data_IF_790236960801
#
_entry.id   IF_790236960801
#
_cell.length_a   1.000
_cell.length_b   1.000
_cell.length_c   1.000
_cell.angle_alpha   90.00
_cell.angle_beta   90.00
_cell.angle_gamma   90.00
#
_symmetry.space_group_name_H-M   'P 1'
#
loop_
_entity.id
_entity.type
_entity.pdbx_description
1 polymer ?
#
# COMPACT_ATOMS: atom_id res chain seq x y z
N UNK A 1 -58.52 32.05 50.53
CA UNK A 1 -58.15 31.24 50.98
C UNK A 1 -56.78 30.69 50.34
N UNK A 2 -55.87 30.64 51.59
CA UNK A 2 -54.38 30.77 50.95
C UNK A 2 -53.38 29.46 50.97
N UNK A 3 -52.65 29.64 50.54
CA UNK A 3 -51.08 28.82 50.91
C UNK A 3 -51.32 26.99 50.93
N UNK A 4 -50.11 26.34 50.46
CA UNK A 4 -48.95 26.34 51.16
C UNK A 4 -48.36 25.45 49.87
N UNK A 5 -46.86 25.84 49.80
CA UNK A 5 -45.72 25.08 49.30
C UNK A 5 -44.97 24.16 50.20
N UNK A 6 -45.51 22.43 50.49
CA UNK A 6 -44.68 21.73 51.09
C UNK A 6 -43.27 20.81 50.26
N UNK A 7 -42.38 21.50 51.16
CA UNK A 7 -40.81 21.00 51.07
C UNK A 7 -40.77 19.90 51.93
N UNK A 8 -39.91 18.93 52.01
CA UNK A 8 -39.66 17.93 53.11
C UNK A 8 -38.70 17.11 52.54
N UNK A 9 -37.38 16.63 52.07
CA UNK A 9 -36.45 16.17 52.86
C UNK A 9 -36.96 14.70 52.24
N UNK A 10 -35.43 14.52 51.43
CA UNK A 10 -35.43 12.73 51.71
C UNK A 10 -33.62 12.54 51.77
N UNK A 11 -33.46 11.61 52.22
CA UNK A 11 -32.09 11.02 52.90
C UNK A 11 -31.03 10.98 52.06
N UNK A 12 -30.04 11.21 52.31
CA UNK A 12 -28.41 10.59 51.31
C UNK A 12 -27.71 9.67 52.01
N UNK A 13 -27.74 8.89 51.19
CA UNK A 13 -27.23 7.27 51.86
C UNK A 13 -26.03 7.67 51.95
N UNK A 14 -24.98 7.78 53.20
CA UNK A 14 -23.68 7.47 53.18
C UNK A 14 -22.97 6.35 53.01
N UNK A 15 -22.94 5.36 51.55
CA UNK A 15 -22.18 4.32 51.13
C UNK A 15 -20.68 5.06 50.24
N UNK A 16 -19.55 5.32 51.17
CA UNK A 16 -18.03 5.29 50.11
C UNK A 16 -18.01 4.01 49.58
N UNK A 17 -18.46 3.93 47.98
CA UNK A 17 -17.73 2.89 47.00
C UNK A 17 -16.56 3.51 46.97
N UNK A 18 -15.58 2.38 47.87
CA UNK A 18 -14.26 2.77 47.80
C UNK A 18 -13.57 2.21 46.30
N UNK A 19 -13.53 2.71 45.03
CA UNK A 19 -13.37 2.10 44.01
C UNK A 19 -11.67 2.83 44.10
N UNK A 20 -11.15 1.11 44.61
CA UNK A 20 -9.69 0.41 45.12
C UNK A 20 -9.59 0.70 43.44
N UNK A 21 -9.03 1.71 42.63
CA UNK A 21 -8.36 2.16 41.61
C UNK A 21 -7.13 1.01 41.33
N UNK A 22 -7.07 0.27 41.33
CA UNK A 22 -6.10 -0.88 40.72
C UNK A 22 -5.08 -0.75 39.74
N UNK A 23 -4.53 0.71 39.72
CA UNK A 23 -3.57 0.74 38.52
C UNK A 23 -2.46 0.19 38.90
N UNK A 24 -2.75 -1.00 38.48
CA UNK A 24 -1.80 -2.37 37.97
C UNK A 24 -1.15 -1.64 36.51
N UNK A 25 0.03 -1.57 36.66
CA UNK A 25 0.50 -0.91 35.20
C UNK A 25 0.78 -1.65 34.13
N UNK A 26 -0.11 -1.16 33.41
CA UNK A 26 -0.71 -1.96 31.37
C UNK A 26 1.12 -2.13 31.33
N UNK A 27 1.27 -3.05 31.18
CA UNK A 27 2.55 -3.54 30.54
C UNK A 27 2.79 -2.66 29.41
N UNK A 28 3.66 -1.79 29.49
CA UNK A 28 4.10 -0.94 28.45
C UNK A 28 4.48 -2.00 26.64
N UNK A 29 3.75 -1.51 25.72
CA UNK A 29 3.30 -2.76 24.94
C UNK A 29 4.85 -2.08 23.79
N UNK A 30 5.94 -2.57 23.98
CA UNK A 30 7.44 -1.88 23.57
C UNK A 30 7.36 -3.00 22.61
N UNK A 31 6.60 -3.13 21.47
CA UNK A 31 6.84 -3.12 19.85
C UNK A 31 7.73 -1.93 19.63
N UNK A 32 8.85 -2.31 19.72
CA UNK A 32 9.72 -0.76 18.81
C UNK A 32 9.23 -0.28 17.95
N UNK A 33 9.26 1.04 17.36
CA UNK A 33 8.45 1.71 16.02
C UNK A 33 9.24 0.91 14.72
N UNK A 34 7.63 0.58 13.94
CA UNK A 34 8.07 0.07 12.87
C UNK A 34 9.40 0.43 11.70
N UNK A 35 10.05 -0.56 11.93
CA UNK A 35 11.43 0.02 11.14
C UNK A 35 11.10 0.40 9.53
N UNK A 36 11.19 1.34 8.57
CA UNK A 36 10.60 1.39 7.29
C UNK A 36 12.08 1.87 6.26
N UNK A 37 12.02 1.49 5.71
CA UNK A 37 12.03 1.70 3.98
C UNK A 37 12.14 3.20 3.50
N UNK A 38 12.83 3.70 2.53
CA UNK A 38 12.46 4.91 1.69
C UNK A 38 12.86 4.25 0.01
N UNK A 39 12.09 4.37 -0.51
CA UNK A 39 11.89 3.92 -1.79
C UNK A 39 11.53 5.12 -2.68
N UNK A 40 12.08 4.99 -4.19
CA UNK A 40 11.58 5.57 -5.28
C UNK A 40 10.25 5.24 -5.67
N UNK A 41 9.23 6.29 -5.64
CA UNK A 41 8.39 5.90 -6.01
C UNK A 41 7.61 4.98 -7.89
N UNK A 42 7.13 4.47 -7.56
CA UNK A 42 6.75 3.42 -8.58
C UNK A 42 6.57 3.28 -10.15
N UNK A 43 5.68 4.30 -10.38
CA UNK A 43 5.39 5.10 -11.51
C UNK A 43 4.90 6.51 -11.47
N UNK A 44 4.95 7.46 -12.81
CA UNK A 44 5.34 8.39 -12.90
C UNK A 44 3.65 9.11 -12.96
N UNK A 45 2.64 8.64 -12.21
CA UNK A 45 1.56 9.20 -12.06
C UNK A 45 1.13 9.62 -10.50
N UNK A 46 -0.15 10.01 -10.41
CA UNK A 46 -0.32 10.02 -9.18
C UNK A 46 -0.96 8.45 -8.77
N UNK A 47 -0.76 8.00 -7.84
CA UNK A 47 -0.94 6.47 -7.38
C UNK A 47 -1.93 6.63 -5.79
N UNK A 48 -2.49 5.83 -5.22
CA UNK A 48 -2.51 5.18 -4.03
C UNK A 48 -2.03 3.84 -3.61
N UNK A 49 -1.97 3.39 -1.89
CA UNK A 49 -1.47 2.43 -1.36
C UNK A 49 -2.13 2.18 -0.13
N UNK A 50 -3.12 1.01 -0.35
CA UNK A 50 -3.33 -0.26 0.49
C UNK A 50 -2.19 -0.38 1.63
N UNK A 51 -1.73 -0.37 2.44
CA UNK A 51 -0.83 -0.65 3.60
C UNK A 51 -1.68 -2.30 4.25
N UNK A 52 -0.49 -3.24 3.68
CA UNK A 52 -0.81 -4.23 4.66
C UNK A 52 -0.71 -4.34 6.19
N UNK A 53 -1.34 -4.61 6.58
CA UNK A 53 -1.44 -4.23 8.69
C UNK A 53 -0.72 -5.36 9.60
N UNK A 54 0.34 -5.00 10.70
CA UNK A 54 0.90 -5.69 11.16
C UNK A 54 0.27 -6.89 11.36
N UNK A 55 0.97 -8.32 11.28
CA UNK A 55 0.55 -9.62 11.57
C UNK A 55 -0.53 -10.02 10.46
N UNK A 56 -1.31 -9.16 9.64
CA UNK A 56 -1.72 -9.97 8.70
C UNK A 56 -1.44 -10.59 7.58
N UNK A 57 -0.20 -10.61 7.77
CA UNK A 57 0.47 -11.96 6.28
C UNK A 57 2.01 -12.00 7.20
N UNK A 58 2.37 -13.28 7.11
CA UNK A 58 3.53 -13.94 8.02
C UNK A 58 4.92 -13.57 6.75
N UNK A 59 4.59 -13.81 5.31
CA UNK A 59 5.44 -14.08 4.11
C UNK A 59 6.27 -12.47 4.40
N UNK A 60 7.70 -12.38 4.79
CA UNK A 60 8.25 -11.50 4.58
C UNK A 60 8.11 -11.11 2.88
N UNK A 61 7.38 -11.48 2.00
CA UNK A 61 6.90 -10.01 1.04
C UNK A 61 5.77 -9.49 0.88
N UNK A 62 4.68 -10.09 1.99
CA UNK A 62 3.62 -9.36 2.01
C UNK A 62 3.57 -8.54 3.07
N UNK A 63 4.36 -8.93 4.53
CA UNK A 63 4.11 -8.67 6.02
C UNK A 63 4.61 -6.83 6.05
N UNK A 64 3.55 -6.27 6.27
CA UNK A 64 3.79 -5.05 6.15
C UNK A 64 4.18 -4.28 4.31
N UNK A 65 3.93 -5.20 3.27
CA UNK A 65 3.78 -4.73 1.83
C UNK A 65 2.56 -3.62 1.70
N UNK A 66 2.60 -2.88 0.56
CA UNK A 66 1.06 -2.36 0.08
C UNK A 66 0.75 -2.20 -1.71
N UNK A 67 -0.30 -2.46 -1.84
CA UNK A 67 -0.82 -2.88 -2.82
C UNK A 67 -1.29 -1.48 -3.40
N UNK A 68 -0.24 -1.19 -4.48
CA UNK A 68 -0.76 0.60 -5.03
C UNK A 68 -1.29 0.03 -6.35
N UNK A 69 -2.27 1.64 -6.68
CA UNK A 69 -3.16 1.93 -7.53
C UNK A 69 -2.80 3.15 -8.18
N UNK A 70 -2.73 2.84 -9.71
CA UNK A 70 -2.19 4.24 -10.22
C UNK A 70 -3.85 4.67 -10.44
N UNK A 71 -3.90 6.64 -10.42
CA UNK A 71 -4.70 6.90 -10.54
C UNK A 71 -4.83 8.14 -11.15
N UNK A 72 -5.97 8.67 -11.73
CA UNK A 72 -6.12 9.87 -12.55
C UNK A 72 -7.01 10.73 -12.26
N UNK A 73 -7.13 12.04 -12.56
CA UNK A 73 -8.12 13.23 -12.68
C UNK A 73 -9.09 12.93 -13.29
N UNK A 74 -10.39 12.00 -13.41
CA UNK A 74 -11.23 12.65 -14.56
C UNK A 74 -12.26 13.66 -14.33
N UNK A 75 -12.84 14.44 -15.23
CA UNK A 75 -14.27 15.26 -15.32
C UNK A 75 -15.58 14.42 -16.12
N UNK A 76 -16.31 14.69 -15.29
CA UNK A 76 -17.84 14.17 -15.54
C UNK A 76 -18.61 15.21 -15.50
N UNK A 77 -19.44 15.76 -16.02
CA UNK A 77 -20.64 16.57 -16.10
C UNK A 77 -19.69 18.33 -14.62
N UNK A 78 -18.64 18.15 -15.38
CA UNK A 78 -18.07 19.47 -15.29
C UNK A 78 -17.48 19.20 -13.68
N UNK A 79 -17.26 17.63 -12.97
CA UNK A 79 -17.11 17.32 -12.05
C UNK A 79 -15.59 16.82 -12.27
N UNK A 80 -14.83 16.89 -11.12
CA UNK A 80 -13.35 16.09 -11.39
C UNK A 80 -12.91 15.40 -10.14
N UNK A 81 -13.01 13.64 -10.24
CA UNK A 81 -12.72 12.81 -10.00
C UNK A 81 -11.62 12.78 -9.53
N UNK A 82 -10.65 11.85 -8.50
CA UNK A 82 -9.60 11.13 -8.58
C UNK A 82 -10.02 9.72 -8.63
N UNK A 83 -9.48 9.03 -9.76
CA UNK A 83 -10.36 7.75 -9.97
C UNK A 83 -9.29 6.80 -10.51
N UNK A 84 -8.74 5.25 -10.12
CA UNK A 84 -8.28 4.14 -10.65
C UNK A 84 -8.46 4.02 -11.78
N UNK A 85 -9.61 4.07 -12.67
CA UNK A 85 -10.08 3.52 -13.94
C UNK A 85 -10.82 4.45 -14.34
N UNK A 86 -11.45 4.60 -15.92
CA UNK A 86 -12.52 4.96 -16.77
C UNK A 86 -13.76 4.10 -16.76
N UNK A 87 -14.78 4.57 -17.15
CA UNK A 87 -15.85 3.81 -18.00
C UNK A 87 -16.17 3.28 -16.91
N UNK A 88 -16.03 1.59 -17.08
CA UNK A 88 -17.23 0.83 -15.64
C UNK A 88 -15.51 -0.04 -14.83
N UNK A 89 -14.40 0.24 -15.37
CA UNK A 89 -13.09 -0.56 -14.91
C UNK A 89 -13.34 -1.93 -14.60
N UNK A 90 -14.12 -2.85 -16.26
CA UNK A 90 -14.19 -4.63 -16.19
C UNK A 90 -13.58 -4.62 -16.72
N UNK A 91 -12.75 -4.14 -18.06
CA UNK A 91 -11.96 -4.49 -18.69
C UNK A 91 -9.78 -4.26 -18.25
N UNK A 92 -9.28 -4.89 -18.66
CA UNK A 92 -8.16 -4.58 -18.12
C UNK A 92 -7.23 -2.83 -18.17
N UNK A 93 -7.66 -2.76 -20.26
CA UNK A 93 -7.68 -1.77 -20.49
C UNK A 93 -7.98 -0.60 -20.10
N UNK A 94 -9.41 -0.76 -18.98
CA UNK A 94 -9.71 0.49 -18.57
C UNK A 94 -9.21 1.29 -17.53
N UNK A 95 -8.31 0.53 -16.65
CA UNK A 95 -7.61 0.76 -15.64
C UNK A 95 -5.92 1.52 -15.96
N UNK A 96 -5.84 2.65 -15.31
CA UNK A 96 -4.69 3.81 -15.43
C UNK A 96 -3.15 3.23 -14.87
N UNK A 97 -3.32 2.03 -14.00
CA UNK A 97 -2.26 0.96 -13.98
C UNK A 97 -1.99 0.27 -15.06
N UNK A 98 -2.59 -0.39 -16.05
CA UNK A 98 -2.65 -1.52 -16.96
C UNK A 98 -1.11 -1.32 -17.45
N UNK A 99 -0.45 -1.92 -18.04
CA UNK A 99 0.77 -1.61 -18.45
C UNK A 99 1.62 -0.32 -18.35
N UNK A 100 1.14 0.40 -17.08
CA UNK A 100 2.36 1.61 -16.58
C UNK A 100 3.44 1.15 -16.92
N UNK A 101 4.31 1.91 -16.90
CA UNK A 101 5.51 1.64 -16.47
C UNK A 101 6.25 1.41 -15.40
N UNK A 102 6.88 0.40 -15.05
CA UNK A 102 7.38 0.33 -13.72
C UNK A 102 8.59 0.60 -13.33
N UNK A 103 8.85 1.32 -12.23
CA UNK A 103 9.84 1.64 -11.87
C UNK A 103 10.58 0.90 -10.87
N UNK A 104 11.99 0.45 -10.83
CA UNK A 104 12.64 0.41 -9.96
C UNK A 104 12.84 1.09 -8.57
N UNK A 105 11.93 1.09 -7.18
CA UNK A 105 12.35 1.60 -5.88
C UNK A 105 13.74 1.61 -5.49
N UNK A 106 14.89 1.03 -6.07
CA UNK A 106 16.06 1.00 -5.31
C UNK A 106 17.26 1.35 -6.15
N UNK A 107 18.49 1.28 -5.94
CA UNK A 107 19.57 1.23 -6.74
C UNK A 107 19.84 -0.46 -6.38
N UNK A 108 19.93 -1.08 -7.34
CA UNK A 108 19.80 -2.67 -6.79
C UNK A 108 20.46 -3.55 -8.14
N UNK A 109 20.09 -4.86 -7.39
CA UNK A 109 20.44 -5.85 -8.15
C UNK A 109 18.83 -7.36 -8.25
N UNK A 110 19.18 -7.61 -9.20
CA UNK A 110 17.57 -8.13 -9.77
C UNK A 110 18.13 -9.51 -9.50
N UNK A 111 17.76 -10.31 -8.30
CA UNK A 111 17.89 -11.51 -7.78
C UNK A 111 16.74 -12.95 -8.01
N UNK A 112 15.54 -12.51 -8.21
CA UNK A 112 15.02 -13.34 -8.78
C UNK A 112 13.82 -12.63 -9.78
N UNK A 113 13.44 -13.31 -10.95
CA UNK A 113 12.55 -13.02 -11.97
C UNK A 113 11.46 -14.42 -12.06
N UNK A 114 10.03 -14.78 -11.84
CA UNK A 114 9.19 -15.25 -11.78
C UNK A 114 8.03 -14.47 -12.59
N UNK A 115 7.30 -15.46 -13.88
CA UNK A 115 6.34 -15.11 -14.64
C UNK A 115 5.23 -16.04 -14.78
N UNK A 116 4.48 -15.64 -14.74
CA UNK A 116 2.72 -15.81 -14.91
C UNK A 116 2.01 -15.12 -16.25
N UNK A 117 1.69 -15.75 -17.41
CA UNK A 117 1.21 -15.40 -18.19
C UNK A 117 -0.27 -15.01 -18.10
N UNK A 118 -0.66 -15.71 -16.73
CA UNK A 118 -2.19 -15.62 -16.75
C UNK A 118 -2.69 -14.56 -16.40
N UNK A 119 -3.28 -13.63 -17.55
CA UNK A 119 -3.72 -12.44 -17.27
C UNK A 119 -5.41 -12.72 -16.20
N UNK A 120 -5.78 -11.88 -15.41
CA UNK A 120 -7.08 -11.98 -15.08
C UNK A 120 -7.65 -10.93 -15.24
N UNK A 121 -8.84 -10.98 -15.07
CA UNK A 121 -10.12 -10.55 -15.67
C UNK A 121 -10.45 -9.35 -14.20
N UNK A 122 -10.54 -7.83 -14.52
CA UNK A 122 -11.18 -7.43 -13.46
C UNK A 122 -12.07 -8.11 -12.37
N UNK A 123 -12.51 -8.00 -11.22
CA UNK A 123 -13.67 -8.78 -10.50
C UNK A 123 -12.88 -10.41 -10.32
N UNK A 124 -12.26 -10.35 -11.33
CA UNK A 124 -12.02 -12.26 -11.36
C UNK A 124 -10.55 -12.63 -11.51
N UNK A 125 -10.09 -13.07 -10.62
CA UNK A 125 -8.76 -13.34 -10.70
C UNK A 125 -8.96 -14.91 -10.80
N UNK A 126 -7.17 -15.53 -10.73
CA UNK A 126 -6.98 -16.70 -11.30
C UNK A 126 -6.13 -17.06 -9.94
N UNK A 127 -6.44 -17.58 -9.25
CA UNK A 127 -5.19 -17.92 -7.79
C UNK A 127 -4.44 -18.60 -8.37
N UNK A 128 -2.48 -17.93 -7.92
CA UNK A 128 -1.49 -18.75 -7.81
C UNK A 128 -0.68 -17.75 -7.83
N UNK A 129 0.26 -17.92 -7.94
CA UNK A 129 1.79 -17.58 -7.89
C UNK A 129 1.55 -16.00 -8.55
N UNK A 130 1.93 -15.20 -8.54
CA UNK A 130 2.29 -13.90 -9.07
C UNK A 130 3.01 -13.56 -10.23
N UNK A 131 3.14 -12.77 -11.29
CA UNK A 131 4.60 -12.29 -12.21
C UNK A 131 5.50 -11.53 -11.31
N UNK A 132 6.21 -11.79 -10.91
CA UNK A 132 7.33 -10.78 -9.34
C UNK A 132 8.67 -10.60 -10.21
N UNK A 133 9.23 -9.52 -9.67
CA UNK A 133 10.91 -9.52 -9.85
C UNK A 133 11.02 -9.29 -8.01
N UNK A 134 12.00 -10.05 -7.95
CA UNK A 134 13.11 -9.56 -6.39
C UNK A 134 14.29 -8.39 -6.50
N UNK A 135 14.33 -7.67 -5.60
CA UNK A 135 15.95 -7.06 -5.49
C UNK A 135 16.23 -7.21 -4.66
N UNK A 136 17.84 -6.88 -4.35
CA UNK A 136 18.26 -6.61 -3.26
C UNK A 136 19.31 -5.07 -3.84
N UNK A 137 18.91 -4.23 -2.45
CA UNK A 137 20.46 -3.55 -2.68
C UNK A 137 21.58 -3.83 -1.82
N UNK A 138 22.53 -2.98 -2.23
CA UNK A 138 24.10 -3.52 -1.30
C UNK A 138 24.13 -3.21 -0.14
N UNK A 139 22.83 -2.56 1.08
CA UNK A 139 23.12 -3.02 2.07
C UNK A 139 22.36 -4.03 2.62
N UNK A 140 21.80 -5.00 1.69
CA UNK A 140 21.20 -6.41 2.05
C UNK A 140 19.53 -5.89 2.40
N UNK A 141 18.86 -4.86 2.36
CA UNK A 141 17.43 -4.83 1.87
C UNK A 141 16.77 -5.18 0.73
N UNK A 142 15.92 -6.20 0.79
CA UNK A 142 15.24 -7.08 -0.65
C UNK A 142 13.91 -5.92 -0.23
N UNK A 143 13.56 -6.06 -1.81
CA UNK A 143 11.98 -5.42 -2.04
C UNK A 143 11.74 -7.09 -2.66
N UNK A 144 10.64 -7.19 -2.75
CA UNK A 144 9.15 -7.74 -3.94
C UNK A 144 8.40 -6.78 -4.59
N UNK A 145 8.40 -6.87 -6.24
CA UNK A 145 7.24 -6.43 -6.68
C UNK A 145 6.91 -6.85 -7.52
N UNK A 146 5.42 -7.39 -7.37
CA UNK A 146 4.20 -8.56 -7.81
C UNK A 146 3.21 -8.04 -8.61
N UNK A 147 2.68 -8.78 -9.37
CA UNK A 147 1.78 -8.54 -10.44
C UNK A 147 1.77 -7.58 -11.14
N UNK A 148 2.99 -8.54 -12.11
CA UNK A 148 3.38 -8.15 -13.28
C UNK A 148 3.35 -7.71 -14.37
N UNK A 149 3.29 -6.95 -15.61
CA UNK A 149 3.42 -8.20 -16.61
C UNK A 149 4.70 -7.51 -17.77
N UNK A 150 4.86 -7.89 -18.48
CA UNK A 150 6.01 -6.94 -19.64
C UNK A 150 7.48 -7.01 -18.88
N UNK A 151 8.02 -7.69 -18.17
CA UNK A 151 9.41 -7.75 -17.56
C UNK A 151 10.28 -7.58 -18.49
N UNK A 152 11.30 -6.15 -18.09
CA UNK A 152 12.35 -5.76 -18.99
C UNK A 152 13.64 -5.97 -18.40
N UNK A 153 13.71 -6.97 -17.38
CA UNK A 153 14.99 -7.53 -16.68
C UNK A 153 15.44 -8.87 -16.02
N UNK A 154 16.80 -9.56 -16.41
CA UNK A 154 17.11 -10.66 -16.19
C UNK A 154 17.67 -10.48 -14.59
N UNK A 155 18.16 -11.66 -13.93
CA UNK A 155 18.70 -12.52 -13.00
C UNK A 155 19.80 -11.85 -12.79
N UNK A 156 20.22 -10.66 -12.14
CA UNK A 156 21.62 -11.15 -12.34
C UNK A 156 22.44 -9.05 -12.42
N UNK A 157 20.91 -8.69 -13.40
CA UNK A 157 21.32 -6.87 -13.55
C UNK A 157 21.26 -6.30 -12.64
N UNK A 158 22.30 -4.87 -12.59
CA UNK A 158 22.11 -3.98 -11.86
C UNK A 158 20.83 -2.93 -12.34
N UNK A 159 20.01 -2.62 -11.59
CA UNK A 159 19.22 -1.38 -12.07
C UNK A 159 19.04 0.05 -11.32
N UNK A 160 19.52 1.06 -11.77
CA UNK A 160 19.06 2.16 -10.80
C UNK A 160 17.72 2.81 -10.44
N UNK A 161 17.60 3.07 -9.33
CA UNK A 161 16.24 3.77 -8.77
C UNK A 161 15.57 4.87 -9.82
N UNK A 162 14.55 4.60 -10.29
CA UNK A 162 13.58 5.02 -10.93
C UNK A 162 14.00 4.49 -12.53
N UNK A 163 14.30 3.47 -12.69
CA UNK A 163 14.66 2.27 -13.96
C UNK A 163 13.35 1.79 -14.63
N UNK A 164 12.71 2.14 -15.62
CA UNK A 164 11.97 0.91 -16.25
C UNK A 164 12.19 -0.45 -16.20
N UNK A 165 11.69 -1.29 -15.59
CA UNK A 165 12.12 -2.65 -15.01
C UNK A 165 10.98 -3.74 -15.75
N UNK A 166 9.89 -3.45 -15.49
CA UNK A 166 8.81 -3.88 -15.98
C UNK A 166 7.45 -2.97 -16.37
N UNK A 167 6.11 -3.61 -16.57
CA UNK A 167 4.98 -3.28 -16.55
C UNK A 167 3.79 -3.59 -15.19
N UNK A 168 3.12 -2.44 -15.17
CA UNK A 168 1.56 -3.29 -14.20
C UNK A 168 0.88 -4.24 -14.97
N UNK A 169 0.80 -4.91 -14.17
CA UNK A 169 -0.19 -6.07 -14.38
C UNK A 169 -1.66 -6.41 -13.84
N UNK A 170 -2.30 -7.70 -14.02
CA UNK A 170 -3.23 -8.54 -13.30
C UNK A 170 -2.96 -9.80 -13.31
N UNK A 171 -2.27 -10.95 -12.31
CA UNK A 171 -2.15 -11.55 -12.63
C UNK A 171 -1.88 -12.31 -11.00
N UNK A 172 -2.28 -13.79 -10.89
CA UNK A 172 -2.72 -14.34 -9.20
C UNK A 172 -3.14 -13.91 -8.54
N UNK A 173 -3.08 -13.76 -7.30
CA UNK A 173 -4.15 -13.34 -6.58
C UNK A 173 -4.65 -11.63 -6.88
N UNK A 174 -4.13 -10.89 -7.94
CA UNK A 174 -5.00 -10.08 -8.05
C UNK A 174 -6.53 -9.75 -8.51
N UNK A 175 -6.97 -8.93 -8.13
CA UNK A 175 -8.45 -8.42 -8.93
C UNK A 175 -8.73 -7.60 -9.44
N UNK A 176 -7.43 -6.95 -10.12
CA UNK A 176 -7.68 -5.59 -11.08
C UNK A 176 -5.97 -5.13 -10.96
N UNK A 177 -5.64 -4.02 -12.29
CA UNK A 177 -4.70 -3.51 -12.80
C UNK A 177 -3.61 -2.82 -11.29
N UNK A 178 -2.96 -2.90 -10.67
CA UNK A 178 -2.28 -2.53 -9.85
C UNK A 178 -0.76 -3.38 -9.71
N UNK A 179 -0.01 -2.31 -8.67
CA UNK A 179 1.41 -3.35 -8.15
C UNK A 179 1.07 -3.73 -6.53
N UNK A 180 1.44 -4.66 -6.28
CA UNK A 180 2.18 -5.36 -4.75
C UNK A 180 3.46 -4.90 -4.60
N UNK A 181 3.77 -4.30 -3.57
CA UNK A 181 5.03 -4.14 -3.55
C UNK A 181 5.72 -4.05 -1.62
N UNK A 182 6.31 -4.99 -1.51
CA UNK A 182 6.86 -6.15 0.12
C UNK A 182 8.53 -5.64 -0.27
N UNK A 183 9.20 -5.05 0.88
CA UNK A 183 10.06 -4.98 1.67
C UNK A 183 10.88 -5.97 2.83
N UNK A 184 11.67 -6.09 2.84
CA UNK A 184 12.56 -6.78 4.50
C UNK A 184 14.12 -6.80 4.37
N UNK A 185 14.32 -6.78 5.59
CA UNK A 185 16.36 -6.81 6.10
C UNK A 185 16.54 -8.01 6.93
N UNK A 186 17.46 -9.45 6.70
CA UNK A 186 17.24 -10.50 6.76
C UNK A 186 15.65 -11.06 6.93
N UNK A 187 14.92 -11.18 8.56
CA UNK A 187 13.89 -11.32 8.80
C UNK A 187 13.08 -10.57 9.17
N UNK A 188 13.08 -9.56 9.04
CA UNK A 188 12.29 -8.10 9.37
C UNK A 188 11.83 -7.28 8.33
N UNK A 189 10.49 -7.87 8.21
CA UNK A 189 9.79 -6.83 7.16
C UNK A 189 9.63 -5.45 7.33
N UNK A 190 9.49 -4.35 6.61
CA UNK A 190 9.84 -3.39 6.68
C UNK A 190 8.33 -1.94 6.08
N UNK A 191 8.14 -1.77 7.12
CA UNK A 191 6.88 -0.54 6.00
C UNK A 191 7.32 0.16 4.82
N UNK A 192 7.23 0.42 4.05
CA UNK A 192 7.39 1.40 2.61
C UNK A 192 7.09 2.74 3.20
N UNK A 193 7.92 3.57 2.60
CA UNK A 193 7.89 5.18 2.17
C UNK A 193 8.49 5.47 0.77
N UNK A 194 7.77 6.31 0.27
CA UNK A 194 7.95 6.52 -1.35
C UNK A 194 8.93 7.97 -0.88
N UNK A 195 9.75 8.39 -1.70
CA UNK A 195 10.53 9.54 -1.56
C UNK A 195 9.57 10.76 -2.63
N UNK A 196 9.15 11.15 -1.78
CA UNK A 196 8.05 12.72 -2.30
C UNK A 196 9.10 13.96 -3.36
N UNK A 197 10.74 13.61 -3.15
CA UNK A 197 11.49 14.67 -3.96
C UNK A 197 11.83 14.56 -5.36
N UNK A 198 11.27 12.31 -5.69
CA UNK A 198 11.05 12.20 -7.01
C UNK A 198 9.88 11.88 -7.52
N UNK A 199 8.57 12.19 -6.34
CA UNK A 199 7.12 12.37 -7.14
C UNK A 199 7.44 13.51 -8.60
N UNK A 200 6.70 13.66 -8.88
CA UNK A 200 6.23 14.36 -10.31
C UNK A 200 4.82 14.61 -10.74
N UNK A 201 4.30 15.88 -11.21
CA UNK A 201 2.90 16.05 -11.77
C UNK A 201 2.60 15.08 -12.69
N UNK A 202 1.23 14.55 -12.89
CA UNK A 202 1.39 13.49 -14.03
C UNK A 202 1.76 13.79 -15.23
N UNK A 203 1.89 13.39 -16.16
CA UNK A 203 1.91 13.68 -18.06
C UNK A 203 0.97 15.34 -18.59
N UNK A 204 -0.49 14.44 -18.16
CA UNK A 204 -1.90 15.59 -18.03
C UNK A 204 -1.21 17.28 -17.51
N UNK A 205 -0.89 17.01 -16.55
CA UNK A 205 -0.30 18.63 -15.80
C UNK A 205 1.36 19.05 -16.26
N UNK A 206 1.82 18.44 -16.71
CA UNK A 206 3.49 19.19 -17.47
C UNK A 206 3.19 20.23 -18.58
N UNK A 207 3.83 21.27 -18.37
CA UNK A 207 4.38 22.01 -19.51
C UNK A 207 4.47 21.19 -20.64
N UNK A 208 4.32 20.99 -21.52
CA UNK A 208 5.02 20.67 -22.95
C UNK A 208 6.10 21.73 -23.71
N UNK A 209 7.03 21.05 -22.89
CA UNK A 209 8.51 21.43 -23.17
C UNK A 209 9.13 21.11 -24.89
#
# INVERSE_FOLDING_TARGET
MELSVGTLIGQALKYPVLVLCMVGAIPALHADPIESVLAHPPVDAIFTCSEHFDGQFQSLGDALGADCIVMRLETEDERTWVRPYRDQGLENEDWYGWRQPLFSPCDCTVTAVHINETTNVPGRMTPGRASSIRLQTDNGTNFVLAHLREVEVEVGDRVQAGQVIARIGNNGYSRSPHLHIGAWRGETPLQIRFDQRKMRLPPEFREQD
#
